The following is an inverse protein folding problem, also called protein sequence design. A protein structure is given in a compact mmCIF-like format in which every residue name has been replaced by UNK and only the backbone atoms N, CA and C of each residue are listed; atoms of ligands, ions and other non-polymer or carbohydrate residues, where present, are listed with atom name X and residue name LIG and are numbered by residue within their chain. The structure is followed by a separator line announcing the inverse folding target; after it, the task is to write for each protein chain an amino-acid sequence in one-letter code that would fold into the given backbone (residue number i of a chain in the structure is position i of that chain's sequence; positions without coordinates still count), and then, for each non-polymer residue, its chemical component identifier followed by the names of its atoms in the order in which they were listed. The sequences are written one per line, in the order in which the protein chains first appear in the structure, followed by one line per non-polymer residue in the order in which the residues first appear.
data_IF_496618115848
#
_entry.id   IF_496618115848
#
_cell.length_a   1.000
_cell.length_b   1.000
_cell.length_c   1.000
_cell.angle_alpha   90.00
_cell.angle_beta   90.00
_cell.angle_gamma   90.00
#
_symmetry.space_group_name_H-M   'P 1'
#
loop_
_entity.id
_entity.type
_entity.pdbx_description
1 polymer ?
#
# COMPACT_ATOMS: atom_id res chain seq x y z
N UNK A 1 15.46 -6.07 -0.79
CA UNK A 1 15.13 -4.93 0.16
C UNK A 1 15.33 -3.46 -1.09
N UNK A 2 14.44 -2.59 -0.92
CA UNK A 2 14.92 -1.05 -1.70
C UNK A 2 15.47 -0.31 -0.40
N UNK A 3 16.37 0.22 -0.68
CA UNK A 3 17.14 1.28 0.09
C UNK A 3 17.53 2.55 -0.80
N UNK A 4 16.26 3.55 0.22
CA UNK A 4 16.15 4.94 -0.55
C UNK A 4 17.72 5.48 -0.49
N UNK A 5 18.07 6.18 -1.41
CA UNK A 5 19.68 7.06 -1.74
C UNK A 5 19.88 7.76 -0.74
N UNK A 6 18.57 8.11 0.21
CA UNK A 6 19.34 9.01 1.20
C UNK A 6 18.24 8.49 2.53
N UNK A 7 18.74 7.56 3.50
CA UNK A 7 18.09 7.09 4.61
C UNK A 7 18.21 8.13 5.66
N UNK A 8 18.14 8.83 5.77
CA UNK A 8 18.31 9.58 6.47
C UNK A 8 16.78 11.18 6.17
N UNK A 9 16.90 11.17 4.67
CA UNK A 9 15.59 11.93 4.50
C UNK A 9 14.01 11.23 4.32
N UNK A 10 14.37 9.90 4.46
CA UNK A 10 13.56 8.54 4.29
C UNK A 10 12.83 8.31 5.67
N UNK A 11 13.85 8.32 6.42
CA UNK A 11 13.41 8.47 8.25
C UNK A 11 12.78 9.57 8.84
N UNK A 12 13.19 10.63 8.22
CA UNK A 12 12.46 11.83 8.52
C UNK A 12 11.03 12.15 8.07
N UNK A 13 11.15 11.94 7.61
CA UNK A 13 9.77 11.86 6.52
C UNK A 13 9.10 10.59 7.10
N UNK A 14 9.30 9.46 7.96
CA UNK A 14 8.45 8.58 8.54
C UNK A 14 7.71 9.35 10.19
N UNK A 15 8.84 9.64 10.71
CA UNK A 15 8.71 10.68 11.88
C UNK A 15 7.97 11.35 11.72
N UNK A 16 8.18 12.53 10.58
CA UNK A 16 6.99 13.66 10.66
C UNK A 16 5.60 13.03 10.07
N UNK A 17 5.34 11.88 9.08
CA UNK A 17 4.18 11.01 9.53
C UNK A 17 3.10 10.41 10.45
N UNK A 18 4.17 9.36 11.12
CA UNK A 18 4.09 9.39 12.52
C UNK A 18 3.18 10.31 13.54
N UNK A 19 4.05 11.46 13.27
CA UNK A 19 3.61 12.96 14.38
C UNK A 19 2.29 13.15 13.67
N UNK A 20 2.18 13.49 12.72
CA UNK A 20 0.79 13.76 11.48
C UNK A 20 -0.26 12.99 11.80
N UNK A 21 -0.40 11.46 12.31
CA UNK A 21 -1.53 10.68 12.39
C UNK A 21 -1.32 11.04 13.81
N UNK A 22 -0.58 10.91 15.13
CA UNK A 22 -0.43 11.16 16.39
C UNK A 22 -1.53 12.36 16.50
N UNK A 23 -0.87 13.89 15.52
CA UNK A 23 -1.91 14.82 15.89
C UNK A 23 -3.29 15.10 14.68
N UNK A 24 -3.67 14.10 14.18
CA UNK A 24 -4.75 14.04 12.96
C UNK A 24 -4.57 14.97 11.86
N UNK A 25 -3.46 14.90 11.57
CA UNK A 25 -3.08 15.91 10.45
C UNK A 25 -2.30 15.21 9.38
N UNK A 26 -2.72 13.81 9.29
CA UNK A 26 -2.00 12.98 8.28
C UNK A 26 -2.66 13.07 6.84
N UNK A 27 -3.72 13.87 6.83
CA UNK A 27 -4.22 13.89 5.20
C UNK A 27 -3.80 14.96 5.01
N UNK A 28 -3.78 15.93 5.95
CA UNK A 28 -3.28 17.07 4.67
C UNK A 28 -1.88 17.41 4.65
N UNK A 29 -0.77 16.44 5.68
CA UNK A 29 0.42 16.42 5.22
C UNK A 29 0.85 15.37 3.83
N UNK A 30 0.24 14.69 3.58
CA UNK A 30 -0.31 13.81 2.50
C UNK A 30 -0.67 14.55 1.36
N UNK A 31 -1.81 15.31 1.65
CA UNK A 31 -2.08 16.07 -0.03
C UNK A 31 -1.21 17.21 0.10
N UNK A 32 -0.06 18.11 0.60
CA UNK A 32 1.02 18.33 0.73
C UNK A 32 2.35 17.68 0.08
N UNK A 33 2.09 16.57 0.32
CA UNK A 33 3.69 15.93 -0.40
C UNK A 33 3.45 15.20 -1.79
N UNK A 34 1.86 14.42 -1.81
CA UNK A 34 1.23 13.87 -3.05
C UNK A 34 1.01 14.68 -3.55
N UNK A 35 1.23 14.34 -5.37
CA UNK A 35 -0.24 14.65 -6.12
C UNK A 35 -1.32 14.16 -5.79
N UNK A 36 -2.59 14.22 -6.74
CA UNK A 36 -3.75 13.60 -6.89
C UNK A 36 -3.30 12.04 -7.43
N UNK A 37 -2.52 12.35 -8.74
CA UNK A 37 -2.45 11.06 -9.06
C UNK A 37 -1.14 9.88 -8.09
N UNK A 38 -0.78 10.43 -7.65
CA UNK A 38 -0.19 9.47 -6.68
C UNK A 38 -1.31 9.05 -5.57
N UNK A 39 -1.91 10.03 -4.72
CA UNK A 39 -2.72 9.40 -4.02
C UNK A 39 -3.66 8.54 -4.57
N UNK A 40 -4.13 8.23 -5.72
CA UNK A 40 -5.21 7.36 -6.62
C UNK A 40 -3.84 6.60 -6.48
N UNK A 41 -2.80 6.58 -7.30
CA UNK A 41 -2.11 5.54 -6.99
C UNK A 41 -1.81 4.28 -5.90
N UNK A 42 -1.47 5.35 -4.79
CA UNK A 42 -1.30 4.52 -3.59
C UNK A 42 -2.53 4.00 -3.15
N UNK A 43 -3.38 4.42 -3.13
CA UNK A 43 -4.88 3.53 -3.04
C UNK A 43 -5.42 2.73 -3.31
N UNK A 44 -5.10 2.64 -4.83
CA UNK A 44 -5.19 1.55 -5.99
C UNK A 44 -3.96 0.42 -5.45
N UNK A 45 -2.87 0.80 -5.14
CA UNK A 45 -2.05 -0.28 -4.91
C UNK A 45 -2.31 -1.18 -3.44
N UNK A 46 -2.85 -0.10 -2.43
CA UNK A 46 -3.71 -1.13 -1.36
C UNK A 46 -4.39 -2.16 -1.83
N UNK A 47 -5.71 -1.81 -2.48
CA UNK A 47 -6.69 -2.89 -3.08
C UNK A 47 -6.04 -3.80 -3.75
N UNK A 48 -4.89 -3.59 -4.91
CA UNK A 48 -4.19 -4.92 -5.20
C UNK A 48 -3.92 -5.89 -4.59
N UNK A 49 -2.88 -5.12 -2.96
CA UNK A 49 -2.03 -5.64 -2.52
C UNK A 49 -3.78 -7.23 -1.56
N UNK A 50 -4.76 -6.26 -1.29
CA UNK A 50 -5.86 -6.92 -0.57
C UNK A 50 -6.46 -8.20 -1.70
N UNK A 51 -6.64 -7.69 -2.68
CA UNK A 51 -7.53 -8.89 -3.72
C UNK A 51 -6.18 -9.84 -3.70
N UNK A 52 -4.71 -9.48 -4.07
CA UNK A 52 -4.08 -10.57 -4.07
C UNK A 52 -3.63 -11.49 -2.48
N UNK A 53 -3.96 -10.62 -1.75
CA UNK A 53 -3.46 -11.60 -0.20
C UNK A 53 -5.27 -12.72 0.17
N UNK A 54 -6.06 -12.12 -0.62
CA UNK A 54 -7.70 -13.04 -0.43
C UNK A 54 -7.42 -14.43 -1.18
N UNK A 55 -6.24 -14.26 -2.01
CA UNK A 55 -6.42 -15.11 -3.48
C UNK A 55 -7.79 -16.32 -3.87
N UNK A 56 -9.30 -15.20 -3.47
CA UNK A 56 -10.07 -15.39 -4.40
C UNK A 56 -10.12 -15.24 -5.82
N UNK A 57 -9.26 -14.28 -6.62
CA UNK A 57 -9.36 -13.87 -7.54
C UNK A 57 -8.20 -14.54 -8.57
N UNK A 58 -8.47 -14.47 -9.61
CA UNK A 58 -6.86 -14.56 -10.82
C UNK A 58 -6.42 -13.14 -10.52
N UNK A 59 -4.90 -13.26 -10.96
CA UNK A 59 -4.54 -11.61 -11.37
C UNK A 59 -5.10 -10.76 -12.43
N UNK A 60 -5.79 -11.73 -13.23
CA UNK A 60 -6.49 -11.24 -14.81
C UNK A 60 -7.82 -10.89 -14.16
N UNK A 61 -8.28 -11.10 -13.65
CA UNK A 61 -10.11 -10.43 -12.87
C UNK A 61 -9.42 -9.46 -11.98
N UNK A 62 -8.79 -8.98 -11.52
CA UNK A 62 -8.42 -8.09 -10.44
C UNK A 62 -7.25 -7.25 -11.37
N UNK A 63 -6.68 -7.46 -12.34
CA UNK A 63 -6.50 -6.70 -13.72
C UNK A 63 -7.68 -5.60 -14.16
N UNK A 64 -8.94 -6.58 -14.63
CA UNK A 64 -9.54 -6.17 -15.35
C UNK A 64 -11.07 -5.66 -14.12
N UNK A 65 -10.79 -5.70 -12.99
CA UNK A 65 -11.59 -4.96 -11.51
C UNK A 65 -11.41 -3.64 -11.78
N UNK A 66 -9.52 -3.76 -11.22
CA UNK A 66 -9.07 -2.62 -10.80
C UNK A 66 -8.78 -1.74 -11.86
N UNK A 67 -8.96 -1.95 -13.11
CA UNK A 67 -8.66 -0.75 -14.29
C UNK A 67 -6.83 -0.66 -14.68
N UNK A 68 -6.47 -1.23 -14.13
CA UNK A 68 -5.39 -1.34 -14.12
C UNK A 68 -3.93 -2.32 -15.17
N UNK A 69 -2.80 -2.28 -15.40
CA UNK A 69 -2.31 -2.62 -15.96
C UNK A 69 -1.43 -4.00 -15.47
N UNK A 70 -1.53 -5.55 -16.18
CA UNK A 70 -0.93 -6.50 -15.98
C UNK A 70 0.42 -6.51 -14.98
N UNK A 71 1.54 -5.48 -15.48
CA UNK A 71 2.59 -5.03 -15.41
C UNK A 71 2.60 -4.45 -13.43
N UNK A 72 1.92 -3.69 -12.81
CA UNK A 72 1.28 -2.94 -11.97
C UNK A 72 0.99 -4.44 -11.02
N UNK A 73 0.29 -5.13 -11.33
CA UNK A 73 0.08 -6.93 -10.62
C UNK A 73 0.82 -7.28 -10.37
N UNK A 74 1.62 -7.66 -11.27
CA UNK A 74 2.89 -8.41 -11.36
C UNK A 74 3.80 -7.89 -10.53
N UNK A 75 4.06 -6.41 -10.37
CA UNK A 75 5.39 -6.01 -9.48
C UNK A 75 4.49 -5.91 -7.69
N UNK A 76 3.29 -6.16 -7.64
CA UNK A 76 2.63 -6.28 -6.59
C UNK A 76 2.73 -7.61 -5.81
N UNK A 77 2.13 -8.65 -6.86
CA UNK A 77 2.48 -10.23 -6.58
C UNK A 77 3.84 -10.42 -6.33
N UNK A 78 4.87 -9.48 -7.01
CA UNK A 78 6.48 -10.37 -7.02
C UNK A 78 7.06 -9.43 -5.46
N UNK A 79 6.49 -8.46 -4.88
CA UNK A 79 6.94 -7.61 -3.47
C UNK A 79 6.02 -8.55 -2.55
N UNK A 80 5.27 -8.93 -2.81
CA UNK A 80 4.79 -9.74 -1.26
C UNK A 80 5.41 -11.22 -1.12
N UNK A 81 5.94 -11.67 -2.92
CA UNK A 81 6.86 -12.69 -2.36
C UNK A 81 8.48 -13.03 -1.75
N UNK A 82 8.56 -11.52 -1.45
CA UNK A 82 9.31 -11.37 -0.69
C UNK A 82 10.05 -10.61 0.54
N UNK A 83 8.20 -10.15 0.89
CA UNK A 83 8.14 -9.86 2.23
C UNK A 83 8.07 -11.00 3.39
N UNK A 84 8.24 -10.54 4.53
CA UNK A 84 8.55 -11.70 5.69
C UNK A 84 6.69 -11.90 5.80
N UNK A 85 6.57 -13.60 5.60
CA UNK A 85 5.32 -13.96 6.15
C UNK A 85 4.75 -13.65 7.43
N UNK A 86 5.79 -13.46 8.39
CA UNK A 86 4.69 -12.33 9.44
C UNK A 86 4.08 -11.23 9.67
N UNK A 87 4.69 -10.48 8.62
CA UNK A 87 4.41 -9.41 8.49
C UNK A 87 3.14 -9.08 7.25
N UNK A 88 2.87 -10.02 6.24
CA UNK A 88 2.29 -10.13 5.19
C UNK A 88 0.75 -11.33 6.32
N UNK A 89 1.16 -11.61 6.85
CA UNK A 89 -0.30 -12.12 7.63
C UNK A 89 -0.83 -11.23 8.85
N UNK A 90 0.11 -10.19 9.27
CA UNK A 90 -0.24 -9.01 9.72
C UNK A 90 -1.09 -8.05 8.94
N UNK A 91 -0.51 -7.95 7.48
CA UNK A 91 -1.43 -7.03 6.43
C UNK A 91 -2.89 -7.60 6.55
N UNK A 92 -2.86 -8.88 5.93
CA UNK A 92 -4.23 -9.64 5.93
C UNK A 92 -4.77 -9.39 7.28
N UNK A 93 -4.40 -9.48 8.32
CA UNK A 93 -5.71 -8.99 9.20
C UNK A 93 -6.20 -8.12 9.16
N UNK A 94 -5.10 -6.64 9.27
CA UNK A 94 -5.52 -5.26 9.07
C UNK A 94 -6.55 -5.13 8.57
N UNK A 95 -6.28 -5.47 6.79
CA UNK A 95 -7.32 -5.46 5.59
C UNK A 95 -8.27 -6.03 6.00
N UNK A 96 -8.89 -7.04 6.76
CA UNK A 96 -9.95 -7.81 7.03
C UNK A 96 -10.47 -7.12 8.24
N UNK A 97 -9.73 -6.40 9.42
CA UNK A 97 -10.61 -5.69 10.06
C UNK A 97 -11.19 -4.67 9.63
N UNK A 98 -10.29 -3.86 8.51
CA UNK A 98 -11.08 -2.54 8.32
C UNK A 98 -12.43 -2.90 7.21
N UNK A 99 -12.12 -3.93 6.55
CA UNK A 99 -13.72 -4.42 5.49
C UNK A 99 -14.81 -4.89 6.58
N UNK A 100 -14.70 -5.19 7.15
CA UNK A 100 -15.70 -5.23 8.56
C UNK A 100 -16.18 -3.87 9.28
N UNK A 101 -15.95 -3.21 8.88
CA UNK A 101 -16.00 -1.86 9.14
C UNK A 101 -17.06 -1.08 8.92
N UNK A 102 -17.05 -1.41 7.87
CA UNK A 102 -18.21 -0.51 7.10
C UNK A 102 -19.35 -1.40 6.17
#
# INVERSE_FOLDING_TARGET
MYISRNLEQWNAFLDMLKTAFEQGKAQDVLTLLLTADERDAVGLRLQIIAQLLDKNLPQREIQQNLNTSAATITRGSNMLKTMDPEFIDWIRNQLNASQKAD
#
